data_IF_549483417700
#
_entry.id   IF_549483417700
#
_cell.length_a   1.000
_cell.length_b   1.000
_cell.length_c   1.000
_cell.angle_alpha   90.00
_cell.angle_beta   90.00
_cell.angle_gamma   90.00
#
_symmetry.space_group_name_H-M   'P 1'
#
loop_
_entity.id
_entity.type
_entity.pdbx_description
1 polymer ?
#
# COMPACT_ATOMS: atom_id res chain seq x y z
N UNK A 1 -16.86 21.22 -32.77
CA UNK A 1 -17.37 20.01 -31.20
C UNK A 1 -16.49 19.10 -30.70
N UNK A 2 -16.00 19.97 -29.51
CA UNK A 2 -15.18 19.47 -28.73
C UNK A 2 -15.95 18.60 -27.93
N UNK A 3 -15.41 17.15 -27.47
CA UNK A 3 -15.77 16.51 -26.92
C UNK A 3 -15.47 16.53 -25.45
N UNK A 4 -16.60 17.50 -24.49
CA UNK A 4 -15.75 17.66 -22.81
C UNK A 4 -15.45 15.85 -22.59
N UNK A 5 -14.01 15.52 -22.50
CA UNK A 5 -13.84 14.69 -21.86
C UNK A 5 -13.88 15.04 -20.43
N UNK A 6 -15.34 14.13 -20.07
CA UNK A 6 -15.91 13.81 -18.66
C UNK A 6 -14.57 13.61 -17.73
N UNK A 7 -13.84 14.75 -16.87
CA UNK A 7 -12.56 14.49 -16.32
C UNK A 7 -13.95 14.23 -15.13
N UNK A 8 -13.84 12.57 -14.75
CA UNK A 8 -14.37 11.82 -13.72
C UNK A 8 -12.66 12.62 -12.35
N UNK A 9 -13.62 12.28 -11.20
CA UNK A 9 -12.31 12.85 -9.97
C UNK A 9 -11.47 12.13 -9.74
N UNK A 10 -10.37 12.21 -9.73
CA UNK A 10 -9.00 11.29 -9.43
C UNK A 10 -9.66 10.46 -8.59
N UNK A 11 -9.78 9.20 -8.61
CA UNK A 11 -10.12 8.01 -7.49
C UNK A 11 -9.40 8.32 -6.10
N UNK A 12 -9.10 7.66 -4.96
CA UNK A 12 -8.34 7.92 -3.89
C UNK A 12 -7.19 6.81 -4.05
N UNK A 13 -7.61 5.69 -5.09
CA UNK A 13 -6.45 4.71 -5.23
C UNK A 13 -5.92 5.56 -6.46
N UNK A 14 -5.90 6.68 -7.45
CA UNK A 14 -5.12 7.19 -8.19
C UNK A 14 -4.44 7.91 -7.17
N UNK A 15 -4.49 8.23 -5.97
CA UNK A 15 -3.89 8.75 -5.70
C UNK A 15 -2.85 8.32 -4.83
N UNK A 16 -2.89 7.16 -4.01
CA UNK A 16 -2.62 6.22 -3.72
C UNK A 16 -1.18 5.44 -4.74
N UNK A 17 -1.67 5.22 -5.56
CA UNK A 17 -0.60 5.03 -6.34
C UNK A 17 0.29 6.22 -6.81
N UNK A 18 0.15 7.20 -6.75
CA UNK A 18 0.92 8.45 -6.92
C UNK A 18 1.92 8.98 -6.14
N UNK A 19 1.50 8.49 -4.26
CA UNK A 19 2.24 8.61 -3.70
C UNK A 19 3.37 7.30 -3.22
N UNK A 20 2.75 5.82 -3.39
CA UNK A 20 3.46 4.73 -3.77
C UNK A 20 4.67 4.82 -4.81
N UNK A 21 4.44 5.51 -6.09
CA UNK A 21 5.82 6.24 -7.05
C UNK A 21 6.58 6.87 -6.12
N UNK A 22 5.87 7.88 -5.35
CA UNK A 22 6.82 9.16 -4.70
C UNK A 22 7.82 8.62 -3.60
N UNK A 23 7.03 7.51 -2.91
CA UNK A 23 7.91 6.41 -1.98
C UNK A 23 8.83 5.38 -2.67
N UNK A 24 8.90 5.02 -4.06
CA UNK A 24 9.41 3.92 -4.21
C UNK A 24 10.83 4.81 -4.80
N UNK A 25 10.30 5.73 -5.45
CA UNK A 25 11.80 7.00 -5.64
C UNK A 25 12.07 7.53 -4.98
N UNK A 26 11.79 8.50 -3.91
CA UNK A 26 12.40 9.04 -2.79
C UNK A 26 12.52 8.28 -1.68
N UNK A 27 12.41 6.89 -1.33
CA UNK A 27 12.62 6.42 -0.01
C UNK A 27 14.07 6.34 0.01
N UNK A 28 14.93 6.44 0.82
CA UNK A 28 16.22 5.84 1.29
C UNK A 28 16.26 4.53 1.59
N UNK A 29 15.17 3.81 2.35
CA UNK A 29 14.65 2.55 2.76
C UNK A 29 14.36 1.85 1.53
N UNK A 30 15.78 0.94 1.36
CA UNK A 30 15.52 -0.23 0.18
C UNK A 30 14.00 -0.78 -0.19
N UNK A 31 13.72 -1.72 1.20
CA UNK A 31 12.42 -2.32 1.45
C UNK A 31 11.19 -1.97 0.88
N UNK A 32 11.26 -0.35 1.53
CA UNK A 32 9.89 0.38 0.84
C UNK A 32 9.52 0.52 -0.77
N UNK A 33 10.87 0.55 -1.05
CA UNK A 33 11.45 0.73 -2.92
C UNK A 33 10.61 -0.46 -3.50
N UNK A 34 10.83 -1.57 -2.70
CA UNK A 34 10.67 -2.85 -3.35
C UNK A 34 9.21 -3.06 -2.90
N UNK A 35 8.56 -2.95 -1.87
CA UNK A 35 7.04 -3.34 -1.78
C UNK A 35 6.45 -2.23 -2.75
N UNK A 36 6.89 -0.83 -2.67
CA UNK A 36 5.95 0.40 -3.29
C UNK A 36 5.79 -0.24 -5.00
N UNK A 37 7.35 -0.91 -5.46
CA UNK A 37 7.29 -1.39 -6.61
C UNK A 37 6.50 -2.79 -7.10
N UNK A 38 6.64 -3.48 -6.25
CA UNK A 38 5.41 -4.54 -6.24
C UNK A 38 4.20 -4.30 -6.33
N UNK A 39 3.97 -3.45 -5.67
CA UNK A 39 2.26 -2.81 -5.63
C UNK A 39 1.91 -2.54 -7.10
N UNK A 40 3.07 -1.61 -7.15
CA UNK A 40 2.86 -0.51 -8.11
C UNK A 40 2.63 -1.53 -9.63
N UNK A 41 3.32 -2.79 -9.87
CA UNK A 41 3.12 -3.76 -10.65
C UNK A 41 1.90 -4.43 -10.52
N UNK A 42 1.52 -4.11 -9.38
CA UNK A 42 -0.28 -5.64 -9.45
C UNK A 42 -0.92 -4.72 -10.09
N UNK A 43 -0.89 -3.34 -10.09
CA UNK A 43 -1.63 -2.47 -10.63
C UNK A 43 -1.67 -2.37 -12.18
N UNK A 44 -0.31 -2.10 -12.58
CA UNK A 44 0.31 -2.12 -14.05
C UNK A 44 -0.19 -3.65 -14.88
N UNK A 45 -0.65 -4.92 -13.77
CA UNK A 45 -1.00 -6.49 -14.08
C UNK A 45 -2.75 -6.27 -14.16
N UNK A 46 -3.06 -5.59 -13.36
CA UNK A 46 -4.52 -5.41 -13.12
C UNK A 46 -4.64 -4.57 -14.67
N UNK A 47 -4.17 -3.61 -15.42
CA UNK A 47 -4.55 -2.48 -16.18
C UNK A 47 -4.83 -3.59 -17.62
N UNK A 48 -3.89 -4.96 -17.21
CA UNK A 48 -3.93 -5.48 -18.80
C UNK A 48 -5.17 -6.40 -18.84
N UNK A 49 -5.72 -7.03 -17.75
CA UNK A 49 -6.94 -7.72 -17.65
C UNK A 49 -7.67 -7.31 -18.26
N UNK A 50 -8.59 -8.52 -18.76
CA UNK A 50 -9.86 -8.44 -19.49
C UNK A 50 -11.16 -7.72 -18.31
N UNK A 51 -12.18 -7.07 -18.95
CA UNK A 51 -13.40 -6.03 -18.08
C UNK A 51 -13.95 -7.35 -16.91
N UNK A 52 -14.15 -8.69 -17.05
CA UNK A 52 -14.74 -9.81 -16.22
C UNK A 52 -13.70 -9.93 -15.43
N UNK A 53 -12.45 -10.22 -15.81
CA UNK A 53 -11.37 -10.69 -14.68
C UNK A 53 -10.55 -9.55 -13.87
N UNK A 54 -10.99 -8.35 -14.47
CA UNK A 54 -10.26 -7.32 -13.75
C UNK A 54 -11.72 -7.03 -12.59
N UNK A 55 -12.82 -7.16 -12.72
CA UNK A 55 -13.83 -6.93 -11.79
C UNK A 55 -13.71 -7.71 -10.53
N UNK A 56 -13.49 -8.99 -10.78
CA UNK A 56 -13.02 -10.19 -9.98
C UNK A 56 -12.06 -9.84 -9.20
N UNK A 57 -10.89 -9.79 -9.49
CA UNK A 57 -9.15 -9.25 -8.81
C UNK A 57 -8.85 -7.93 -8.01
N UNK A 58 -9.71 -7.16 -8.65
CA UNK A 58 -9.63 -5.24 -8.10
C UNK A 58 -9.80 -5.14 -6.95
N UNK A 59 -10.88 -6.17 -6.20
CA UNK A 59 -10.46 -5.98 -4.62
C UNK A 59 -9.11 -6.85 -3.78
N UNK A 60 -8.65 -7.58 -4.26
CA UNK A 60 -7.25 -7.73 -3.98
C UNK A 60 -6.31 -7.22 -4.22
N UNK A 61 -5.95 -6.17 -5.24
CA UNK A 61 -5.18 -5.40 -5.49
C UNK A 61 -5.32 -4.18 -5.02
N UNK A 62 -6.19 -3.49 -4.78
CA UNK A 62 -7.04 -2.35 -4.21
C UNK A 62 -6.29 -2.99 -2.68
N UNK A 63 -7.02 -3.58 -2.11
CA UNK A 63 -6.19 -4.16 -0.47
C UNK A 63 -5.02 -4.55 -0.70
N UNK A 64 -4.54 -4.75 -1.45
CA UNK A 64 -2.59 -4.57 -1.32
C UNK A 64 -1.99 -3.29 -1.35
N UNK A 65 -2.92 -2.48 -2.08
CA UNK A 65 -2.56 -0.77 -2.34
C UNK A 65 -2.47 -0.40 -0.71
N UNK A 66 -3.59 -0.26 0.07
CA UNK A 66 -4.21 0.03 0.63
C UNK A 66 -3.14 -0.25 2.13
N UNK A 67 -2.90 -1.56 2.15
CA UNK A 67 -1.99 -1.97 2.97
C UNK A 67 -0.46 -1.50 2.73
N UNK A 68 -0.03 -1.44 1.38
CA UNK A 68 1.26 -1.05 1.63
C UNK A 68 1.76 0.44 1.31
N UNK A 69 0.97 1.39 1.44
CA UNK A 69 0.56 2.67 1.16
C UNK A 69 0.88 2.91 2.76
N UNK A 70 -0.41 2.38 3.65
CA UNK A 70 -0.11 2.77 5.14
C UNK A 70 0.59 2.52 5.72
N UNK A 71 1.54 1.14 5.37
CA UNK A 71 3.28 0.67 5.47
C UNK A 71 4.11 1.62 5.44
N UNK A 72 3.75 2.08 3.79
CA UNK A 72 5.27 3.14 3.55
C UNK A 72 4.77 4.00 4.52
N UNK A 73 3.65 4.99 4.25
CA UNK A 73 3.38 6.70 5.06
C UNK A 73 3.82 6.33 6.89
N UNK A 74 3.75 4.81 7.07
CA UNK A 74 3.75 4.19 9.27
C UNK A 74 5.36 4.49 9.47
N UNK A 75 6.22 3.73 8.32
CA UNK A 75 7.63 3.66 8.07
C UNK A 75 8.14 5.01 7.82
N UNK A 76 8.01 6.02 6.92
CA UNK A 76 8.30 7.19 6.82
C UNK A 76 8.25 8.27 7.58
N UNK A 77 6.91 7.96 8.41
CA UNK A 77 7.44 8.98 9.29
C UNK A 77 7.30 8.77 10.95
N UNK A 78 7.60 7.08 11.17
CA UNK A 78 7.97 6.55 12.93
C UNK A 78 9.22 5.85 12.42
N UNK A 79 10.18 6.62 12.06
CA UNK A 79 11.40 5.57 11.61
C UNK A 79 12.06 5.44 12.86
N UNK A 80 12.46 6.78 13.70
CA UNK A 80 12.63 6.57 14.63
C UNK A 80 11.71 5.63 16.04
N UNK A 81 10.30 5.32 15.81
CA UNK A 81 9.16 4.48 16.78
C UNK A 81 9.55 2.81 16.71
N UNK A 82 9.88 2.65 15.20
CA UNK A 82 9.68 1.44 14.40
C UNK A 82 11.22 0.65 15.06
N UNK A 83 12.48 1.67 14.98
CA UNK A 83 13.89 0.93 15.46
C UNK A 83 13.63 0.16 16.40
N UNK A 84 12.80 0.76 17.55
CA UNK A 84 12.31 0.59 19.25
C UNK A 84 14.04 0.79 20.11
N UNK A 85 15.02 1.31 19.44
CA UNK A 85 16.04 1.18 20.67
C UNK A 85 16.46 3.08 20.25
N UNK A 86 15.27 4.17 20.90
CA UNK A 86 15.75 5.05 21.56
C UNK A 86 17.58 5.28 22.15
N UNK A 87 18.40 5.94 21.49
CA UNK A 87 19.87 6.44 21.88
C UNK A 87 20.91 5.93 21.03
N UNK A 88 20.64 4.95 19.72
CA UNK A 88 21.54 4.72 18.49
C UNK A 88 21.99 6.08 17.71
N UNK A 89 23.09 5.88 17.24
CA UNK A 89 23.52 7.25 16.36
C UNK A 89 22.76 7.15 15.02
N UNK A 90 22.25 8.40 14.34
CA UNK A 90 21.03 8.06 12.96
C UNK A 90 21.58 7.79 12.59
N UNK A 91 22.78 7.14 11.76
CA UNK A 91 23.45 5.97 10.54
C UNK A 91 22.97 4.36 11.29
N UNK A 92 23.54 4.38 12.35
CA UNK A 92 23.05 2.98 12.85
C UNK A 92 21.65 2.38 13.51
N UNK A 93 20.62 3.32 13.85
CA UNK A 93 19.76 3.51 13.92
C UNK A 93 18.89 2.71 12.04
N UNK A 94 19.43 3.92 11.05
CA UNK A 94 18.89 3.82 9.58
C UNK A 94 19.31 2.52 9.05
N UNK A 95 20.65 1.78 9.53
CA UNK A 95 21.05 0.64 8.85
C UNK A 95 20.17 -0.68 9.45
N UNK A 96 19.78 -0.49 11.15
CA UNK A 96 19.26 -1.46 12.01
C UNK A 96 17.82 -1.52 11.32
N UNK A 97 16.74 -0.53 10.84
CA UNK A 97 15.67 -0.37 10.02
C UNK A 97 15.78 -0.77 9.18
N UNK A 98 16.92 -0.82 8.23
CA UNK A 98 16.60 -1.23 6.79
C UNK A 98 16.75 -2.69 7.08
N UNK A 99 18.07 -3.23 7.99
CA UNK A 99 17.78 -4.81 8.08
C UNK A 99 16.49 -5.42 9.02
N UNK A 100 16.17 -4.81 9.83
CA UNK A 100 14.67 -5.35 10.31
C UNK A 100 13.45 -5.29 9.64
N UNK A 101 13.35 -4.57 8.78
CA UNK A 101 12.62 -4.26 7.76
C UNK A 101 12.38 -5.20 6.40
N UNK A 102 14.21 -5.74 6.13
CA UNK A 102 13.78 -6.79 5.36
C UNK A 102 13.92 -7.82 5.82
N UNK A 103 13.92 -8.43 6.73
CA UNK A 103 14.12 -9.43 7.60
C UNK A 103 12.34 -10.00 7.80
N UNK A 104 11.54 -9.04 8.64
CA UNK A 104 9.95 -9.15 9.00
C UNK A 104 9.38 -9.16 7.56
N UNK A 105 9.92 -8.02 6.38
CA UNK A 105 8.77 -8.07 5.17
C UNK A 105 9.61 -9.02 4.29
N UNK A 106 10.20 -9.94 3.93
CA UNK A 106 10.34 -10.47 3.06
C UNK A 106 9.22 -11.75 2.71
N UNK A 107 8.31 -11.99 3.83
CA UNK A 107 7.25 -12.51 3.79
C UNK A 107 6.07 -12.12 2.86
N UNK A 108 5.85 -10.27 3.30
CA UNK A 108 5.05 -9.56 2.66
C UNK A 108 5.37 -8.96 1.11
N UNK A 109 6.93 -9.05 1.17
CA UNK A 109 7.11 -8.97 -0.36
C UNK A 109 7.47 -9.68 -1.59
N UNK A 110 7.36 -11.42 -0.70
CA UNK A 110 6.97 -12.44 -1.33
C UNK A 110 5.28 -12.75 -1.65
N UNK A 111 4.20 -12.54 -0.89
CA UNK A 111 2.91 -12.61 -0.97
C UNK A 111 2.33 -11.45 -2.09
N UNK A 112 2.90 -10.52 -1.97
CA UNK A 112 2.94 -9.35 -3.58
C UNK A 112 3.51 -9.40 -4.93
N UNK A 113 4.60 -10.23 -4.85
CA UNK A 113 5.25 -11.14 -6.19
C UNK A 113 3.77 -12.01 -6.50
N UNK A 114 3.90 -13.03 -5.50
CA UNK A 114 2.93 -13.79 -5.66
C UNK A 114 1.27 -13.41 -6.27
N UNK A 115 1.12 -12.57 -5.86
CA UNK A 115 -0.24 -12.00 -6.44
C UNK A 115 -0.13 -11.03 -7.84
N UNK A 116 0.90 -10.57 -7.82
CA UNK A 116 1.33 -10.11 -9.53
C UNK A 116 1.52 -11.13 -10.33
N UNK A 117 1.82 -11.92 -10.01
CA UNK A 117 2.25 -13.51 -10.95
C UNK A 117 0.52 -13.99 -11.11
N UNK A 118 -0.08 -13.90 -9.96
CA UNK A 118 -1.63 -14.94 -10.12
C UNK A 118 -2.24 -13.73 -11.19
N UNK A 119 -2.40 -12.23 -11.09
CA UNK A 119 -3.19 -11.35 -11.81
C UNK A 119 -2.54 -11.38 -13.43
N UNK A 120 -1.34 -11.07 -13.96
CA UNK A 120 -0.73 -11.71 -14.58
C UNK A 120 -0.95 -12.77 -15.34
N UNK A 121 -0.94 -13.97 -14.77
CA UNK A 121 -1.78 -15.36 -15.20
C UNK A 121 -3.09 -15.22 -16.14
N UNK A 122 -4.01 -14.40 -15.20
CA UNK A 122 -5.58 -14.26 -15.62
C UNK A 122 -4.93 -13.24 -16.81
N UNK A 123 -4.84 -12.75 -17.22
CA UNK A 123 -4.19 -11.68 -18.66
C UNK A 123 -4.38 -12.69 -19.71
N UNK A 124 -4.00 -14.01 -19.55
CA UNK A 124 -4.08 -15.39 -20.30
C UNK A 124 -5.61 -15.93 -20.83
N UNK A 125 -5.69 -15.71 -22.05
CA UNK A 125 -7.36 -16.16 -22.86
C UNK A 125 -7.51 -18.00 -22.97
N UNK A 126 -6.31 -18.61 -22.32
CA UNK A 126 -6.54 -20.00 -21.96
C UNK A 126 -6.67 -19.93 -20.20
N UNK A 127 -5.98 -19.37 -19.81
CA UNK A 127 -6.41 -19.31 -18.38
C UNK A 127 -7.63 -19.41 -18.00
N UNK A 128 -8.04 -18.10 -18.64
CA UNK A 128 -9.59 -17.45 -18.40
C UNK A 128 -10.78 -18.53 -18.71
N UNK A 129 -10.45 -19.11 -20.01
CA UNK A 129 -11.40 -20.45 -19.93
C UNK A 129 -11.54 -21.23 -18.55
N UNK A 130 -10.45 -21.69 -18.07
CA UNK A 130 -10.36 -22.61 -17.30
C UNK A 130 -10.78 -21.92 -15.65
N UNK A 131 -10.28 -20.74 -15.43
CA UNK A 131 -11.12 -20.03 -14.50
C UNK A 131 -12.55 -19.73 -14.47
N UNK A 132 -12.98 -19.53 -16.01
CA UNK A 132 -14.70 -19.15 -16.21
C UNK A 132 -15.15 -20.22 -15.44
N UNK A 133 -14.86 -21.73 -15.63
CA UNK A 133 -15.43 -22.75 -15.32
C UNK A 133 -15.39 -23.07 -14.26
N UNK A 134 -14.41 -22.90 -13.69
CA UNK A 134 -13.54 -23.32 -12.55
C UNK A 134 -13.81 -21.93 -10.85
N UNK A 135 -14.89 -21.35 -11.06
CA UNK A 135 -15.32 -20.14 -10.28
C UNK A 135 -15.73 -20.26 -8.71
N UNK A 136 -15.89 -21.27 -8.48
CA UNK A 136 -15.70 -21.61 -6.87
C UNK A 136 -14.51 -21.35 -6.02
N UNK A 137 -13.81 -21.87 -6.80
CA UNK A 137 -11.93 -22.53 -6.78
C UNK A 137 -11.27 -21.13 -6.88
N UNK A 138 -11.77 -19.97 -7.58
CA UNK A 138 -11.13 -18.81 -7.82
C UNK A 138 -11.24 -18.11 -6.37
N UNK A 139 -12.32 -17.76 -6.28
CA UNK A 139 -13.06 -17.19 -5.34
C UNK A 139 -11.98 -17.36 -4.24
N UNK A 140 -12.05 -18.80 -3.65
CA UNK A 140 -11.10 -18.84 -1.97
C UNK A 140 -9.48 -18.98 -2.77
N UNK A 141 -8.78 -18.95 -4.09
CA UNK A 141 -7.80 -18.57 -4.15
C UNK A 141 -7.22 -16.97 -4.10
N UNK A 142 -8.30 -16.08 -4.39
CA UNK A 142 -8.33 -14.77 -3.60
C UNK A 142 -8.53 -14.87 -2.15
N UNK A 143 -9.33 -15.09 -1.67
CA UNK A 143 -9.58 -14.98 0.17
C UNK A 143 -8.26 -15.80 0.15
N UNK A 144 -7.40 -16.27 0.21
CA UNK A 144 -6.54 -17.12 0.29
C UNK A 144 -5.15 -15.99 0.58
N UNK A 145 -5.31 -15.04 -0.83
CA UNK A 145 -3.85 -14.10 -0.60
C UNK A 145 -4.52 -13.34 0.14
N UNK A 146 -5.54 -12.57 0.42
CA UNK A 146 -6.16 -11.67 0.86
C UNK A 146 -5.48 -12.20 3.21
N UNK A 147 -5.97 -13.48 3.53
CA UNK A 147 -5.80 -14.19 4.52
C UNK A 147 -3.81 -14.11 4.23
N UNK A 148 -3.17 -14.23 3.50
CA UNK A 148 -1.48 -14.07 3.38
C UNK A 148 -0.89 -12.71 3.59
N UNK A 149 -1.88 -11.65 3.11
CA UNK A 149 -1.52 -10.16 3.28
C UNK A 149 -1.75 -9.78 4.48
N UNK A 150 -2.97 -10.32 5.16
CA UNK A 150 -2.89 -10.02 6.30
C UNK A 150 -1.91 -10.28 7.64
N UNK A 151 -1.44 -11.87 7.41
CA UNK A 151 -0.70 -12.62 8.17
C UNK A 151 0.73 -11.95 7.85
N UNK A 152 1.23 -11.57 7.25
CA UNK A 152 2.51 -11.18 6.42
C UNK A 152 2.98 -9.74 6.67
N UNK A 153 1.58 -9.10 7.34
CA UNK A 153 1.73 -7.63 7.89
C UNK A 153 1.59 -8.02 9.80
N UNK A 154 1.10 -8.97 9.70
CA UNK A 154 1.54 -9.32 11.48
C UNK A 154 2.41 -8.51 12.41
N UNK A 155 3.36 -9.01 12.17
CA UNK A 155 5.02 -8.70 12.23
C UNK A 155 4.75 -6.57 12.98
N UNK A 156 4.06 -6.08 11.41
CA UNK A 156 3.95 -4.25 11.42
C UNK A 156 2.50 -4.38 12.09
N UNK A 157 1.92 -4.51 12.81
CA UNK A 157 0.47 -4.58 13.64
C UNK A 157 -0.16 -3.82 12.83
N UNK A 158 -0.76 -4.06 11.61
CA UNK A 158 -2.02 -3.52 10.79
C UNK A 158 -2.73 -2.94 11.45
N UNK A 159 -3.73 -1.90 11.23
CA UNK A 159 -5.33 -1.66 11.45
C UNK A 159 -6.09 -2.97 11.15
N UNK A 160 -6.68 -3.29 12.06
CA UNK A 160 -8.06 -3.92 11.81
C UNK A 160 -8.55 -3.72 10.79
N UNK A 161 -8.98 -4.86 9.85
CA UNK A 161 -9.34 -5.27 8.47
C UNK A 161 -10.72 -3.89 8.14
N UNK A 162 -11.57 -3.93 9.29
CA UNK A 162 -12.35 -2.95 8.86
C UNK A 162 -12.41 -1.80 8.96
N UNK A 163 -10.99 -1.27 9.63
CA UNK A 163 -10.85 0.57 9.58
C UNK A 163 -9.68 0.64 8.66
N UNK A 164 -8.57 -0.23 8.01
CA UNK A 164 -7.83 0.07 7.06
C UNK A 164 -8.34 1.32 5.75
N UNK A 165 -9.52 0.48 5.21
CA UNK A 165 -10.17 1.76 4.20
C UNK A 165 -10.34 3.23 4.35
N UNK A 166 -10.66 3.53 5.69
CA UNK A 166 -10.98 4.34 6.35
C UNK A 166 -9.85 5.55 6.69
N UNK A 167 -8.80 4.46 7.51
CA UNK A 167 -7.57 5.20 7.96
C UNK A 167 -6.56 5.56 6.61
N UNK A 168 -7.07 4.30 5.43
CA UNK A 168 -5.99 5.46 4.11
C UNK A 168 -6.90 6.05 3.45
N UNK A 169 -8.25 6.27 3.68
CA UNK A 169 -9.04 7.67 3.04
C UNK A 169 -8.27 8.69 3.78
N UNK A 170 -8.36 8.60 4.87
CA UNK A 170 -7.96 10.30 5.98
C UNK A 170 -6.92 10.03 5.77
N UNK A 171 -5.72 9.59 5.69
CA UNK A 171 -4.13 9.34 5.17
C UNK A 171 -3.95 9.66 3.86
N UNK A 172 -4.97 9.87 2.60
CA UNK A 172 -4.90 10.33 1.37
C UNK A 172 -5.17 11.70 1.46
N UNK A 173 -6.40 11.98 1.94
CA UNK A 173 -7.03 13.35 2.49
C UNK A 173 -6.01 14.13 2.97
N UNK A 174 -5.37 14.11 3.91
CA UNK A 174 -4.39 15.16 4.92
C UNK A 174 -3.21 15.26 3.66
N UNK A 175 -3.19 14.27 3.30
CA UNK A 175 -1.78 14.56 2.40
C UNK A 175 -2.02 14.94 1.02
N UNK A 176 -3.11 15.01 0.43
CA UNK A 176 -3.63 16.25 -0.52
C UNK A 176 -3.51 17.12 -0.04
N UNK A 177 -4.17 17.64 1.08
CA UNK A 177 -4.22 19.19 1.87
C UNK A 177 -3.21 19.89 1.85
N UNK A 178 -2.29 18.83 2.45
CA UNK A 178 -0.65 19.10 2.88
C UNK A 178 0.23 19.28 1.14
N UNK A 179 -0.44 19.14 0.19
CA UNK A 179 0.19 19.64 -1.08
C UNK A 179 -0.82 20.87 -1.59
N UNK A 180 -1.92 20.53 -1.28
CA UNK A 180 -2.46 21.85 -1.63
C UNK A 180 -1.57 23.78 -1.38
N UNK A 181 -1.26 23.16 0.12
CA UNK A 181 -0.87 24.02 1.10
C UNK A 181 0.57 23.81 1.38
N UNK A 182 2.12 24.20 0.47
CA UNK A 182 2.98 23.79 1.09
C UNK A 182 3.26 25.04 2.47
N UNK A 183 3.73 24.47 3.48
CA UNK A 183 4.03 25.26 4.57
C UNK A 183 4.67 26.74 3.94
N UNK A 184 4.26 27.56 3.88
CA UNK A 184 4.97 28.96 3.96
C UNK A 184 5.00 28.70 5.81
N UNK A 185 6.61 29.54 6.04
CA UNK A 185 6.48 29.07 7.50
C UNK A 185 5.40 29.54 8.65
N UNK A 186 5.74 28.54 9.50
CA UNK A 186 5.21 29.20 11.00
C UNK A 186 4.19 29.48 10.83
N UNK A 187 2.99 28.42 11.22
CA UNK A 187 1.85 28.21 12.00
C UNK A 187 0.83 27.00 11.92
N UNK A 188 1.53 25.49 11.61
CA UNK A 188 0.84 24.75 11.88
C UNK A 188 0.01 24.42 13.27
N UNK A 189 -1.73 24.29 12.97
CA UNK A 189 -2.27 23.79 13.95
C UNK A 189 -2.21 22.58 14.70
N UNK A 190 -1.47 22.86 15.26
CA UNK A 190 -1.30 22.03 16.61
C UNK A 190 -1.93 19.96 16.46
N UNK A 191 -3.18 20.35 16.05
CA UNK A 191 -4.29 18.96 15.64
C UNK A 191 -3.71 18.16 15.05
N UNK A 192 -3.26 18.55 13.64
CA UNK A 192 -3.00 17.42 12.56
C UNK A 192 -1.94 16.51 13.11
N UNK A 193 -0.97 17.08 13.47
CA UNK A 193 0.53 16.07 13.61
C UNK A 193 0.37 15.63 14.97
N UNK A 194 -0.68 16.07 16.17
CA UNK A 194 -1.29 15.21 16.92
C UNK A 194 -2.04 14.06 17.37
N UNK A 195 -2.98 14.39 16.15
CA UNK A 195 -3.87 13.45 16.02
C UNK A 195 -2.70 12.45 14.58
N UNK A 196 -2.72 12.76 14.00
CA UNK A 196 -1.14 11.84 12.99
C UNK A 196 -0.90 10.89 14.25
N UNK A 197 0.32 11.53 14.94
CA UNK A 197 0.76 11.09 16.23
C UNK A 197 0.01 9.70 16.49
N UNK A 198 -1.50 10.63 17.16
CA UNK A 198 -2.32 9.54 18.13
C UNK A 198 -2.93 8.69 17.08
N UNK A 199 -3.12 8.64 16.23
CA UNK A 199 -3.75 7.28 15.09
C UNK A 199 -2.22 6.48 15.21
N UNK A 200 -1.09 7.01 14.53
CA UNK A 200 0.03 5.78 14.08
C UNK A 200 0.14 5.49 15.56
N UNK A 201 0.72 5.88 16.32
CA UNK A 201 1.17 5.22 17.71
C UNK A 201 -0.44 4.50 18.49
N UNK A 202 -1.50 4.52 18.04
CA UNK A 202 -2.70 3.55 18.18
C UNK A 202 -2.40 2.26 17.43
N UNK A 203 -1.92 2.30 16.26
CA UNK A 203 -1.65 1.48 15.57
C UNK A 203 -0.44 0.86 15.60
N UNK A 204 0.26 1.37 16.16
CA UNK A 204 2.25 0.74 16.79
C UNK A 204 2.24 -0.22 17.76
N UNK A 205 0.54 -0.31 18.87
CA UNK A 205 0.44 -0.27 20.10
C UNK A 205 -0.03 -2.11 19.85
#
# INVERSE_FOLDING_TARGET
MTSDALHTPPTIYDFILQELKEHQEKSEIPYIRNICSAAIQIYDSLEKCQTYDKDATKPLAERAYELVYLLACTISHNADSVSGRPGLPADERHVFLCRHLQREGDELLQVLTQIKVFIERLSNRYTIMIWLTTRSSNSREIYAFMARLYKALESFKPPDETVIRECVAMLATVHAIRRSFPPEEETEPWNVRVYMRGLISSLAT
#
